data_IF_326553519060
#
_entry.id   IF_326553519060
#
_cell.length_a   1.000
_cell.length_b   1.000
_cell.length_c   1.000
_cell.angle_alpha   90.00
_cell.angle_beta   90.00
_cell.angle_gamma   90.00
#
_symmetry.space_group_name_H-M   'P 1'
#
loop_
_entity.id
_entity.type
_entity.pdbx_description
1 polymer ?
#
# COMPACT_ATOMS: atom_id res chain seq x y z
N UNK A 1 -26.13 -49.10 6.22
CA UNK A 1 -26.32 -47.83 6.43
C UNK A 1 -25.11 -46.89 5.32
N UNK A 2 -25.47 -46.92 4.06
CA UNK A 2 -24.31 -46.34 3.38
C UNK A 2 -24.49 -45.00 3.63
N UNK A 3 -23.38 -44.34 3.30
CA UNK A 3 -23.17 -42.56 4.12
C UNK A 3 -23.84 -42.06 2.46
N UNK A 4 -24.59 -41.46 2.28
CA UNK A 4 -25.32 -40.62 1.38
C UNK A 4 -24.29 -39.88 0.78
N UNK A 5 -22.87 -40.41 -0.40
CA UNK A 5 -22.51 -39.58 -0.63
C UNK A 5 -22.50 -38.62 -1.38
N UNK A 6 -22.33 -37.35 -0.64
CA UNK A 6 -22.57 -35.93 -1.43
C UNK A 6 -22.60 -35.84 -3.22
N UNK A 7 -23.76 -35.64 -3.33
CA UNK A 7 -23.87 -36.16 -4.99
C UNK A 7 -22.90 -34.93 -5.82
N UNK A 8 -21.66 -33.92 -5.41
CA UNK A 8 -20.87 -33.14 -5.89
C UNK A 8 -19.74 -33.87 -5.52
N UNK A 9 -19.29 -34.96 -4.75
CA UNK A 9 -18.87 -36.11 -5.05
C UNK A 9 -18.42 -37.03 -6.02
N UNK A 10 -19.55 -37.07 -6.58
CA UNK A 10 -19.70 -37.81 -7.86
C UNK A 10 -19.19 -36.80 -9.37
N UNK A 11 -18.89 -35.84 -9.30
CA UNK A 11 -18.19 -35.01 -10.17
C UNK A 11 -16.59 -35.85 -10.53
N UNK A 12 -16.20 -35.91 -11.72
CA UNK A 12 -14.73 -35.99 -11.88
C UNK A 12 -13.99 -34.82 -11.48
N UNK A 13 -13.13 -34.74 -10.93
CA UNK A 13 -12.17 -34.10 -10.30
C UNK A 13 -11.47 -32.90 -11.23
N UNK A 14 -11.34 -33.40 -12.77
CA UNK A 14 -11.16 -32.82 -13.97
C UNK A 14 -12.28 -31.62 -14.04
N UNK A 15 -13.74 -31.69 -13.77
CA UNK A 15 -14.68 -30.56 -13.84
C UNK A 15 -14.55 -29.81 -12.50
N UNK A 16 -14.43 -29.70 -11.02
CA UNK A 16 -14.28 -29.53 -10.09
C UNK A 16 -12.86 -28.52 -10.27
N UNK A 17 -11.58 -29.16 -10.70
CA UNK A 17 -10.56 -28.03 -11.09
C UNK A 17 -10.86 -27.18 -12.59
N UNK A 18 -11.45 -27.71 -13.07
CA UNK A 18 -12.25 -26.68 -13.99
C UNK A 18 -12.85 -25.46 -13.95
N UNK A 19 -14.30 -25.80 -12.75
CA UNK A 19 -14.69 -24.67 -12.09
C UNK A 19 -14.32 -23.53 -11.40
N UNK A 20 -12.92 -24.55 -10.60
CA UNK A 20 -12.16 -23.74 -9.55
C UNK A 20 -11.22 -22.96 -9.86
N UNK A 21 -10.65 -23.33 -10.86
CA UNK A 21 -9.69 -22.50 -11.72
C UNK A 21 -10.03 -21.01 -12.76
N UNK A 22 -11.51 -21.09 -12.59
CA UNK A 22 -12.13 -19.74 -12.83
C UNK A 22 -12.99 -19.22 -11.71
N UNK A 23 -12.58 -19.31 -10.92
CA UNK A 23 -12.96 -18.69 -9.56
C UNK A 23 -11.76 -17.50 -8.62
N UNK A 24 -12.16 -17.25 -7.70
CA UNK A 24 -10.95 -16.38 -7.05
C UNK A 24 -9.89 -17.42 -5.70
N UNK A 25 -8.84 -17.35 -5.85
CA UNK A 25 -8.10 -17.77 -4.93
C UNK A 25 -8.72 -17.89 -3.53
N UNK A 26 -9.66 -16.78 -3.00
CA UNK A 26 -10.41 -17.56 -1.96
C UNK A 26 -11.55 -18.03 -2.17
N UNK A 27 -12.44 -18.19 -2.99
CA UNK A 27 -13.25 -19.15 -3.77
C UNK A 27 -12.64 -20.95 -3.75
N UNK A 28 -11.63 -20.84 -4.19
CA UNK A 28 -10.81 -22.04 -4.14
C UNK A 28 -10.19 -22.52 -2.63
N UNK A 29 -9.53 -21.78 -2.03
CA UNK A 29 -9.40 -21.81 -0.34
C UNK A 29 -10.87 -22.40 0.42
N UNK A 30 -11.62 -21.53 -0.15
CA UNK A 30 -13.29 -21.88 0.88
C UNK A 30 -13.53 -23.01 0.17
N UNK A 31 -13.44 -23.74 -0.88
CA UNK A 31 -14.02 -24.85 -1.45
C UNK A 31 -12.96 -26.03 -0.79
N UNK A 32 -11.84 -25.96 -0.54
CA UNK A 32 -11.16 -26.96 -0.22
C UNK A 32 -11.19 -27.54 1.22
N UNK A 33 -12.31 -26.56 2.18
CA UNK A 33 -12.83 -26.92 3.30
C UNK A 33 -14.11 -26.99 3.43
N UNK A 34 -14.66 -27.40 1.88
CA UNK A 34 -16.10 -28.11 1.96
C UNK A 34 -16.01 -29.72 2.27
N UNK A 35 -15.04 -30.73 1.34
CA UNK A 35 -14.67 -31.89 1.37
C UNK A 35 -13.43 -32.35 0.72
N UNK A 36 -12.85 -33.77 1.26
CA UNK A 36 -11.58 -34.12 0.34
C UNK A 36 -11.58 -34.11 -1.29
N UNK A 37 -12.66 -34.32 -1.75
CA UNK A 37 -12.47 -33.89 -3.35
C UNK A 37 -12.56 -32.59 -3.69
N UNK A 38 -12.98 -31.97 -3.22
CA UNK A 38 -12.59 -30.54 -3.26
C UNK A 38 -11.54 -29.88 -2.87
N UNK A 39 -10.94 -30.52 -1.90
CA UNK A 39 -9.41 -30.49 -1.41
C UNK A 39 -8.72 -30.75 -2.72
N UNK A 40 -8.53 -31.67 -3.06
CA UNK A 40 -7.60 -32.44 -3.90
C UNK A 40 -8.17 -31.52 -5.11
N UNK A 41 -9.34 -31.16 -5.75
CA UNK A 41 -9.66 -30.58 -6.84
C UNK A 41 -8.84 -28.80 -7.02
N UNK A 42 -9.38 -28.07 -5.52
CA UNK A 42 -8.90 -26.97 -5.07
C UNK A 42 -7.10 -26.82 -5.07
N UNK A 43 -6.65 -27.53 -4.74
CA UNK A 43 -4.89 -27.46 -4.13
C UNK A 43 -4.43 -27.75 -5.94
N UNK A 44 -5.02 -28.57 -6.51
CA UNK A 44 -4.38 -28.92 -8.00
C UNK A 44 -3.49 -28.14 -8.43
N UNK A 45 -2.28 -28.20 -8.94
CA UNK A 45 -1.56 -27.51 -10.05
C UNK A 45 -2.39 -26.60 -10.88
N UNK A 46 -3.04 -27.62 -11.51
CA UNK A 46 -4.09 -27.22 -12.39
C UNK A 46 -4.61 -25.50 -12.25
N UNK A 47 -5.50 -25.77 -11.36
CA UNK A 47 -5.74 -24.38 -10.42
C UNK A 47 -5.00 -23.68 -10.22
N UNK A 48 -4.32 -23.57 -9.63
CA UNK A 48 -3.17 -22.71 -9.01
C UNK A 48 -2.06 -22.53 -10.25
N UNK A 49 -2.33 -22.45 -11.24
CA UNK A 49 -1.72 -22.50 -12.35
C UNK A 49 -2.36 -20.59 -12.98
N UNK A 50 -3.87 -20.77 -12.91
CA UNK A 50 -4.83 -20.00 -13.37
C UNK A 50 -4.51 -18.95 -12.67
N UNK A 51 -4.30 -19.29 -11.23
CA UNK A 51 -3.77 -17.56 -10.39
C UNK A 51 -2.91 -17.31 -10.37
N UNK A 52 -1.59 -17.77 -11.08
CA UNK A 52 -0.48 -16.77 -10.67
C UNK A 52 -0.65 -16.95 -12.24
N UNK A 53 0.21 -15.18 -12.26
CA UNK A 53 0.27 -14.67 -13.38
C UNK A 53 1.38 -14.64 -14.17
N UNK A 54 1.24 -15.32 -15.37
CA UNK A 54 2.54 -15.54 -16.36
C UNK A 54 3.75 -15.21 -16.78
N UNK A 55 3.43 -13.55 -16.48
CA UNK A 55 4.64 -12.80 -16.83
C UNK A 55 5.09 -12.11 -15.10
N UNK A 56 5.74 -12.42 -14.51
CA UNK A 56 6.31 -12.02 -13.25
C UNK A 56 7.47 -11.83 -14.02
N UNK A 57 7.69 -10.41 -13.12
CA UNK A 57 9.37 -10.02 -13.41
C UNK A 57 10.37 -10.84 -13.15
N UNK A 58 11.58 -10.33 -13.44
CA UNK A 58 12.82 -10.75 -12.55
C UNK A 58 12.84 -10.59 -11.15
N UNK A 59 13.22 -11.34 -10.34
CA UNK A 59 13.46 -10.97 -8.60
C UNK A 59 15.28 -10.81 -8.12
N UNK A 60 15.34 -9.68 -7.30
CA UNK A 60 16.74 -9.62 -6.87
C UNK A 60 17.08 -10.72 -6.66
N UNK A 61 18.88 -10.81 -6.41
CA UNK A 61 19.52 -11.82 -6.06
C UNK A 61 19.16 -12.17 -4.55
N UNK A 62 18.94 -12.96 -4.25
CA UNK A 62 18.90 -13.03 -2.75
C UNK A 62 17.53 -13.79 -2.24
N UNK A 63 16.92 -13.23 -3.44
CA UNK A 63 15.19 -13.45 -2.90
C UNK A 63 14.85 -14.98 -2.91
N UNK A 64 14.08 -15.13 -2.59
CA UNK A 64 13.49 -16.92 -2.17
C UNK A 64 12.88 -17.67 -3.84
N UNK A 65 12.63 -16.77 -4.43
CA UNK A 65 12.57 -16.99 -5.65
C UNK A 65 13.24 -17.00 -6.92
N UNK A 66 14.46 -16.93 -6.72
CA UNK A 66 16.03 -16.85 -7.65
C UNK A 66 15.76 -18.39 -7.93
N UNK A 67 16.81 -18.17 -9.41
CA UNK A 67 16.82 -19.94 -9.55
C UNK A 67 17.92 -20.70 -8.84
N UNK A 68 18.42 -20.19 -7.96
CA UNK A 68 19.26 -20.87 -7.18
C UNK A 68 18.91 -20.81 -5.62
N UNK A 69 17.61 -20.71 -5.08
CA UNK A 69 17.10 -21.50 -4.50
C UNK A 69 16.25 -22.49 -4.73
N UNK A 70 15.59 -23.31 -3.29
CA UNK A 70 14.92 -24.40 -3.69
C UNK A 70 13.38 -23.95 -4.37
N UNK A 71 13.26 -24.39 -5.21
CA UNK A 71 11.86 -24.43 -6.30
C UNK A 71 10.60 -24.75 -4.73
N UNK A 72 9.37 -23.83 -5.11
CA UNK A 72 8.19 -23.87 -4.82
C UNK A 72 8.04 -25.59 -4.76
N UNK A 73 7.51 -26.78 -4.17
CA UNK A 73 7.14 -27.61 -3.95
C UNK A 73 5.45 -27.86 -4.99
N UNK A 74 4.99 -26.72 -4.90
CA UNK A 74 3.77 -26.70 -6.02
C UNK A 74 3.66 -25.49 -6.20
N UNK A 75 2.22 -25.05 -7.03
CA UNK A 75 2.11 -23.77 -7.88
C UNK A 75 1.59 -22.87 -6.68
N UNK A 76 0.96 -23.55 -5.37
CA UNK A 76 -0.03 -23.29 -4.19
C UNK A 76 1.05 -22.94 -3.25
N UNK A 77 1.90 -23.38 -3.12
CA UNK A 77 3.28 -22.96 -2.01
C UNK A 77 3.58 -21.67 -2.75
N UNK A 78 4.32 -21.73 -4.45
CA UNK A 78 4.70 -20.33 -5.00
C UNK A 78 3.64 -18.82 -4.96
N UNK A 79 2.20 -19.16 -4.78
CA UNK A 79 1.47 -18.48 -4.78
C UNK A 79 1.51 -17.45 -3.02
N UNK A 80 1.06 -18.65 -2.40
CA UNK A 80 1.46 -18.48 -0.76
C UNK A 80 2.71 -17.94 -0.37
N UNK A 81 3.65 -17.70 -1.00
CA UNK A 81 5.31 -17.36 -0.88
C UNK A 81 4.94 -15.50 -1.42
N UNK A 82 4.13 -15.64 -2.80
CA UNK A 82 4.46 -14.49 -3.60
C UNK A 82 3.55 -13.27 -3.21
N UNK A 83 2.12 -13.98 -2.45
CA UNK A 83 1.50 -12.73 -1.51
C UNK A 83 1.90 -13.32 0.03
N UNK A 84 2.92 -13.51 0.63
CA UNK A 84 3.02 -14.18 2.04
C UNK A 84 4.00 -12.58 2.12
N UNK A 85 5.22 -12.28 1.46
CA UNK A 85 5.58 -10.92 1.82
C UNK A 85 6.40 -10.63 0.97
N UNK A 86 6.67 -8.96 0.57
CA UNK A 86 7.12 -8.32 -0.62
C UNK A 86 7.98 -8.52 -1.34
N UNK A 87 8.88 -9.23 -1.74
CA UNK A 87 9.81 -9.42 -2.55
C UNK A 87 10.22 -8.11 -3.67
N UNK A 88 12.17 -8.01 -3.80
CA UNK A 88 12.92 -7.02 -4.21
C UNK A 88 13.13 -7.62 -5.79
N UNK A 89 12.86 -6.10 -6.71
CA UNK A 89 13.02 -6.58 -8.21
C UNK A 89 14.28 -6.13 -8.22
N UNK A 90 15.26 -6.57 -9.54
CA UNK A 90 16.53 -6.70 -9.48
C UNK A 90 17.08 -5.40 -8.60
N UNK A 91 16.63 -3.83 -8.96
CA UNK A 91 17.41 -2.41 -8.89
C UNK A 91 17.53 -2.43 -7.00
N UNK A 92 16.51 -3.49 -7.02
CA UNK A 92 16.19 -3.00 -5.10
C UNK A 92 15.33 -1.72 -4.75
N UNK A 93 14.59 -1.38 -6.01
CA UNK A 93 14.39 0.23 -6.26
C UNK A 93 12.50 0.01 -5.81
N UNK A 94 12.20 -1.24 -6.64
CA UNK A 94 10.58 -1.62 -6.72
C UNK A 94 11.00 -3.21 -5.64
N UNK A 95 9.07 -3.35 -5.40
CA UNK A 95 9.14 -4.42 -4.72
C UNK A 95 8.11 -4.90 -5.28
N UNK A 96 7.58 -5.91 -5.18
CA UNK A 96 6.33 -6.85 -5.58
C UNK A 96 5.62 -7.80 -4.76
N UNK A 97 4.35 -7.77 -4.77
CA UNK A 97 3.63 -9.09 -4.10
C UNK A 97 2.03 -9.13 -4.67
N UNK A 98 1.56 -10.57 -4.67
CA UNK A 98 0.05 -10.69 -5.07
C UNK A 98 -0.86 -10.34 -3.74
N UNK A 99 -2.04 -9.72 -4.38
CA UNK A 99 -2.84 -9.78 -3.40
C UNK A 99 -3.40 -10.79 -3.20
N UNK A 100 -3.52 -11.15 -1.91
CA UNK A 100 -4.44 -13.01 -0.98
C UNK A 100 -5.28 -13.29 -1.81
N UNK A 101 -6.51 -12.23 -2.56
CA UNK A 101 -7.45 -12.96 -2.62
C UNK A 101 -8.00 -13.05 -3.90
N UNK A 102 -7.14 -12.39 -4.89
CA UNK A 102 -6.95 -12.29 -6.60
C UNK A 102 -5.86 -12.94 -7.11
N UNK A 103 -4.90 -12.67 -6.52
CA UNK A 103 -3.52 -13.35 -7.02
C UNK A 103 -3.33 -11.60 -8.21
N UNK A 104 -3.64 -10.53 -7.87
CA UNK A 104 -3.79 -9.36 -8.94
C UNK A 104 -2.06 -9.06 -8.37
N UNK A 105 -1.14 -8.32 -9.37
CA UNK A 105 0.08 -8.13 -9.22
C UNK A 105 0.40 -6.57 -7.82
N UNK A 106 1.27 -6.49 -7.20
CA UNK A 106 0.92 -5.36 -6.27
C UNK A 106 2.40 -5.04 -6.68
N UNK A 107 2.34 -3.69 -6.54
CA UNK A 107 4.14 -3.10 -6.20
C UNK A 107 4.33 -2.06 -5.53
N UNK A 108 5.41 -1.53 -5.04
CA UNK A 108 5.92 -0.59 -4.21
C UNK A 108 7.31 -0.08 -4.98
N UNK A 109 7.14 1.90 -5.01
CA UNK A 109 7.87 2.43 -6.09
C UNK A 109 8.96 2.72 -4.38
N UNK A 110 9.91 2.54 -3.96
CA UNK A 110 10.83 3.21 -2.86
C UNK A 110 10.70 4.95 -3.10
N UNK A 111 11.19 5.60 -2.11
CA UNK A 111 11.79 6.85 -2.08
C UNK A 111 12.97 7.33 -2.89
N UNK A 112 13.41 6.30 -3.12
CA UNK A 112 14.40 6.47 -4.34
C UNK A 112 14.51 6.37 -6.00
N UNK A 113 13.34 5.52 -6.03
CA UNK A 113 12.61 5.34 -7.54
C UNK A 113 11.41 6.46 -7.72
N UNK A 114 11.46 7.37 -6.57
CA UNK A 114 9.98 8.52 -7.24
C UNK A 114 10.98 9.84 -7.81
N UNK A 115 10.45 11.00 -7.99
CA UNK A 115 10.47 12.06 -8.56
C UNK A 115 11.03 13.04 -7.27
N UNK A 116 11.56 13.19 -6.57
CA UNK A 116 11.39 14.28 -5.39
C UNK A 116 12.17 15.64 -5.90
N UNK A 117 11.36 16.98 -5.86
CA UNK A 117 11.97 18.20 -5.82
C UNK A 117 13.14 18.51 -4.72
N UNK A 118 14.39 18.71 -5.18
CA UNK A 118 15.47 18.82 -4.28
C UNK A 118 15.87 17.83 -3.61
N UNK A 119 15.89 16.66 -4.04
CA UNK A 119 15.63 14.96 -3.41
C UNK A 119 17.21 15.02 -3.41
N UNK A 120 17.81 15.72 -3.92
CA UNK A 120 19.54 15.51 -3.95
C UNK A 120 20.15 16.39 -3.49
N UNK A 121 19.33 17.17 -3.16
CA UNK A 121 19.79 18.59 -2.27
C UNK A 121 20.12 18.21 -0.71
N UNK A 122 21.19 18.03 0.09
CA UNK A 122 21.07 17.63 1.29
C UNK A 122 20.75 19.10 2.41
N UNK A 123 20.25 20.46 2.10
CA UNK A 123 20.29 21.22 2.64
C UNK A 123 18.29 21.32 3.13
N UNK A 124 17.53 20.42 2.19
CA UNK A 124 16.18 20.16 2.05
C UNK A 124 15.84 18.66 2.21
N UNK A 125 16.62 17.78 1.70
CA UNK A 125 16.24 16.08 2.08
C UNK A 125 17.15 15.51 2.72
N UNK A 126 17.09 14.48 3.34
CA UNK A 126 18.08 13.85 3.82
C UNK A 126 17.77 11.90 3.18
N UNK A 127 18.88 11.11 3.25
CA UNK A 127 18.54 9.77 2.76
C UNK A 127 18.89 8.89 3.94
N UNK A 128 18.11 8.02 4.52
CA UNK A 128 17.81 7.94 6.05
C UNK A 128 18.41 5.95 5.90
N UNK A 129 18.67 5.22 6.87
CA UNK A 129 18.45 3.71 6.52
C UNK A 129 17.17 3.40 7.59
N UNK A 130 16.11 2.51 7.81
CA UNK A 130 15.24 2.15 8.83
C UNK A 130 15.22 0.99 8.97
N UNK A 131 15.43 0.39 9.78
CA UNK A 131 15.62 -1.21 10.37
C UNK A 131 14.11 -2.04 9.88
N UNK A 132 13.04 -0.63 9.99
CA UNK A 132 11.58 -1.27 9.74
C UNK A 132 11.15 -1.16 8.20
N UNK A 133 12.26 -0.54 7.23
CA UNK A 133 12.23 -0.22 5.60
C UNK A 133 11.72 -1.60 5.16
N UNK A 134 11.17 -2.02 4.11
CA UNK A 134 11.93 -2.65 2.94
C UNK A 134 12.33 -2.35 2.54
N UNK A 135 12.84 -1.08 2.03
CA UNK A 135 14.34 -0.57 1.46
C UNK A 135 15.44 -0.26 1.98
N UNK A 136 16.58 0.11 1.42
CA UNK A 136 17.98 0.38 2.07
C UNK A 136 17.72 2.13 2.69
N UNK A 137 16.74 2.83 1.84
CA UNK A 137 17.05 4.18 1.91
C UNK A 137 15.30 4.44 2.24
N UNK A 138 15.10 5.41 3.04
CA UNK A 138 14.27 6.45 2.99
C UNK A 138 14.73 7.60 3.22
N UNK A 139 13.50 8.46 2.34
CA UNK A 139 13.63 10.32 2.01
C UNK A 139 13.18 10.90 3.16
N UNK A 140 13.88 11.14 3.94
CA UNK A 140 13.34 12.58 5.23
C UNK A 140 13.42 13.93 4.85
N UNK A 141 12.66 14.37 4.88
CA UNK A 141 12.67 15.91 4.79
C UNK A 141 12.81 16.65 5.89
N UNK A 142 13.93 17.74 5.92
CA UNK A 142 14.33 18.33 6.52
C UNK A 142 13.84 19.67 6.30
N UNK A 143 13.26 20.44 5.40
CA UNK A 143 13.08 21.87 5.51
C UNK A 143 12.77 22.56 3.78
N UNK A 144 11.37 22.76 4.00
CA UNK A 144 10.90 22.96 2.35
C UNK A 144 9.42 23.64 2.52
N UNK A 145 9.73 24.39 1.33
CA UNK A 145 8.29 25.48 1.23
C UNK A 145 7.93 25.24 -0.21
N UNK A 146 8.69 24.40 -1.00
CA UNK A 146 7.80 23.90 -2.46
C UNK A 146 7.89 22.24 -2.33
N UNK A 147 6.66 21.52 -2.49
CA UNK A 147 6.51 20.09 -2.42
C UNK A 147 6.30 19.32 -3.17
N UNK A 148 7.13 18.44 -3.80
CA UNK A 148 6.59 17.84 -4.58
C UNK A 148 7.27 16.45 -4.75
N UNK A 149 6.36 15.18 -4.55
CA UNK A 149 6.90 14.12 -4.72
C UNK A 149 6.04 13.44 -5.71
N UNK A 150 6.43 13.33 -7.13
CA UNK A 150 5.99 12.13 -7.87
C UNK A 150 6.49 10.76 -8.42
N UNK A 151 5.85 9.93 -8.94
CA UNK A 151 6.13 8.40 -9.69
C UNK A 151 5.08 8.61 -10.74
N UNK A 152 5.43 7.43 -11.22
CA UNK A 152 5.60 6.51 -12.52
C UNK A 152 5.28 5.12 -12.40
N UNK A 153 4.30 4.18 -12.92
CA UNK A 153 4.54 2.93 -13.18
C UNK A 153 3.93 2.64 -14.28
N UNK A 154 4.73 1.61 -15.15
CA UNK A 154 3.79 0.65 -16.47
C UNK A 154 2.93 0.34 -16.14
N UNK A 155 1.69 0.51 -17.39
CA UNK A 155 0.70 -0.28 -16.73
C UNK A 155 0.35 -1.51 -17.36
N UNK A 156 1.41 -1.77 -17.90
CA UNK A 156 1.98 -3.69 -18.47
C UNK A 156 2.51 -4.24 -17.18
N UNK A 157 3.07 -3.61 -16.29
CA UNK A 157 3.61 -4.41 -14.62
C UNK A 157 2.35 -4.74 -14.12
N UNK A 158 0.64 -3.67 -14.12
CA UNK A 158 -0.32 -4.64 -13.50
C UNK A 158 -1.21 -5.18 -13.88
N UNK A 159 -1.76 -6.29 -13.24
CA UNK A 159 -2.74 -7.16 -13.59
C UNK A 159 -4.24 -6.23 -14.55
N UNK A 160 -4.31 -6.40 -15.32
CA UNK A 160 -5.34 -6.27 -16.65
C UNK A 160 -6.96 -6.18 -15.65
N UNK A 161 -7.78 -5.02 -16.28
CA UNK A 161 -9.54 -5.84 -15.51
C UNK A 161 -9.38 -5.29 -14.25
N UNK A 162 -8.29 -4.56 -13.61
CA UNK A 162 -8.26 -4.22 -11.85
C UNK A 162 -8.06 -2.69 -11.87
N UNK A 163 -9.04 -2.79 -10.85
CA UNK A 163 -9.19 -1.63 -9.75
C UNK A 163 -8.02 -1.02 -9.43
N UNK A 164 -7.20 -0.50 -9.11
CA UNK A 164 -5.98 0.09 -8.67
C UNK A 164 -6.29 1.28 -7.47
N UNK A 165 -5.51 1.43 -6.36
CA UNK A 165 -5.37 2.82 -5.77
C UNK A 165 -3.86 2.55 -4.96
N UNK A 166 -3.23 3.82 -5.21
CA UNK A 166 -1.89 4.66 -5.04
C UNK A 166 -2.16 5.23 -3.77
N UNK A 167 -1.06 4.51 -2.75
CA UNK A 167 -1.24 4.65 -1.18
C UNK A 167 0.58 5.39 -1.32
N UNK A 168 0.81 6.62 -0.65
CA UNK A 168 2.00 7.13 -0.29
C UNK A 168 2.12 6.64 1.21
N UNK A 169 3.44 5.86 1.52
CA UNK A 169 3.69 5.45 2.54
C UNK A 169 4.93 5.98 3.41
N UNK A 170 4.34 6.77 4.67
CA UNK A 170 5.51 7.31 5.36
C UNK A 170 4.84 7.26 7.14
N UNK A 171 6.17 8.42 7.45
CA UNK A 171 6.73 8.73 8.92
C UNK A 171 6.28 9.91 9.41
N UNK A 172 5.82 10.59 10.02
CA UNK A 172 6.02 11.72 10.34
C UNK A 172 6.84 11.80 12.03
N UNK A 173 7.78 12.88 12.03
CA UNK A 173 8.90 12.97 13.06
C UNK A 173 7.90 13.34 14.10
N UNK A 174 7.77 13.79 15.47
CA UNK A 174 7.42 14.51 16.26
C UNK A 174 7.46 15.60 16.17
N UNK A 175 8.95 16.42 16.12
CA UNK A 175 8.81 17.73 15.41
C UNK A 175 8.44 18.13 14.15
N UNK A 176 7.97 17.57 13.34
CA UNK A 176 7.42 18.00 11.93
C UNK A 176 7.02 19.27 12.44
N UNK A 177 6.66 20.02 10.80
CA UNK A 177 6.19 21.26 10.96
C UNK A 177 5.46 21.45 9.66
N UNK A 178 4.42 22.18 9.61
CA UNK A 178 3.93 22.90 8.34
C UNK A 178 2.81 21.33 7.55
N UNK A 179 2.65 20.42 8.11
CA UNK A 179 1.73 19.02 7.60
C UNK A 179 0.63 19.08 7.16
N UNK A 180 -0.30 19.83 8.41
CA UNK A 180 -1.34 20.24 8.63
C UNK A 180 -1.90 21.14 7.57
N UNK A 181 -1.13 21.99 7.58
CA UNK A 181 -1.64 22.97 6.20
C UNK A 181 -0.42 23.90 5.96
N UNK A 182 -0.49 24.48 4.47
CA UNK A 182 -2.03 24.38 3.55
C UNK A 182 -1.83 22.54 3.40
N UNK A 183 -3.39 22.19 3.08
CA UNK A 183 -3.12 20.71 2.19
C UNK A 183 -2.70 20.64 1.46
N UNK A 184 -1.89 19.40 0.77
CA UNK A 184 -1.80 18.81 -0.27
C UNK A 184 -2.88 18.54 -1.48
N UNK A 185 -2.40 18.86 -2.48
CA UNK A 185 -2.91 18.35 -3.62
C UNK A 185 -1.98 16.71 -4.21
N UNK A 186 -3.09 15.70 -3.95
CA UNK A 186 -2.73 14.28 -4.35
C UNK A 186 -3.50 14.73 -5.98
N UNK A 187 -2.75 13.66 -6.77
CA UNK A 187 -3.26 13.48 -8.63
C UNK A 187 -3.05 11.92 -8.46
N UNK A 188 -3.65 11.73 -9.47
CA UNK A 188 -3.25 10.55 -10.30
C UNK A 188 -4.08 10.56 -11.60
N UNK A 189 -3.06 9.70 -12.53
CA UNK A 189 -3.30 10.41 -14.40
C UNK A 189 -2.68 8.80 -14.78
N UNK A 190 -3.91 8.56 -15.65
CA UNK A 190 -3.64 7.69 -16.79
C UNK A 190 -4.35 8.24 -17.90
N UNK A 191 -3.73 7.89 -19.61
CA UNK A 191 -3.74 8.21 -20.25
C UNK A 191 -4.06 10.50 -20.21
N UNK A 192 -5.62 10.28 -20.96
CA UNK A 192 -5.79 11.68 -20.84
C UNK A 192 -6.64 11.74 -19.24
N UNK A 193 -6.92 10.82 -18.59
CA UNK A 193 -7.67 11.08 -17.25
C UNK A 193 -6.60 11.81 -16.16
N UNK A 194 -6.96 12.94 -15.67
CA UNK A 194 -6.08 13.35 -14.01
C UNK A 194 -7.24 13.30 -13.01
N UNK A 195 -7.03 13.11 -12.04
CA UNK A 195 -7.80 13.33 -10.83
C UNK A 195 -7.32 13.58 -9.64
N UNK A 196 -7.61 14.87 -9.17
CA UNK A 196 -6.72 15.50 -8.14
C UNK A 196 -7.63 15.51 -7.16
N UNK A 197 -7.03 15.35 -5.82
CA UNK A 197 -7.57 15.61 -4.26
C UNK A 197 -7.20 16.06 -3.16
N UNK A 198 -7.41 16.82 -2.13
CA UNK A 198 -6.92 17.36 -1.28
C UNK A 198 -6.47 16.40 -0.33
N UNK A 199 -5.70 16.43 0.02
CA UNK A 199 -5.29 15.58 1.46
C UNK A 199 -4.48 16.39 2.58
N UNK A 200 -4.47 15.43 4.19
CA UNK A 200 -3.59 16.11 4.61
C UNK A 200 -2.90 15.22 5.57
N UNK A 201 -0.84 15.25 5.01
CA UNK A 201 -0.60 15.04 5.97
C UNK A 201 -0.51 14.16 7.24
N UNK A 202 -1.07 15.54 7.94
CA UNK A 202 -0.97 15.26 9.94
C UNK A 202 -2.32 14.32 10.33
N UNK A 203 -2.18 13.31 10.87
CA UNK A 203 -3.00 12.33 11.63
C UNK A 203 -3.17 13.42 12.97
N UNK A 204 -4.48 13.28 13.21
CA UNK A 204 -5.35 13.93 14.29
C UNK A 204 -5.24 12.50 15.26
N UNK A 205 -4.45 12.43 16.19
CA UNK A 205 -4.81 11.60 17.31
C UNK A 205 -6.60 11.80 18.05
N UNK A 206 -6.66 12.73 17.93
CA UNK A 206 -7.76 13.60 19.04
C UNK A 206 -8.80 12.78 18.80
N UNK A 207 -9.44 11.58 17.75
CA UNK A 207 -10.34 10.89 17.95
C UNK A 207 -10.64 9.82 18.80
N UNK A 208 -9.51 9.19 19.61
CA UNK A 208 -9.40 7.91 20.54
C UNK A 208 -9.01 8.35 21.91
N UNK A 209 -9.98 9.90 21.83
CA UNK A 209 -9.99 10.28 23.28
C UNK A 209 -11.45 9.91 24.05
N UNK A 210 -12.11 8.73 24.03
CA UNK A 210 -13.28 8.52 25.11
C UNK A 210 -13.10 9.38 25.92
N UNK A 211 -14.63 10.05 26.14
CA UNK A 211 -15.36 11.32 26.73
C UNK A 211 -15.14 10.83 28.11
N UNK A 212 -14.35 10.52 28.94
CA UNK A 212 -14.02 10.06 30.33
C UNK A 212 -15.19 11.38 30.69
N UNK A 213 -16.15 11.09 30.97
CA UNK A 213 -16.81 12.09 31.94
C UNK A 213 -16.21 12.12 33.57
N UNK A 214 -15.35 13.42 33.64
CA UNK A 214 -14.42 13.92 35.14
C UNK A 214 -15.66 13.98 35.60
N UNK A 215 -15.91 12.94 36.94
CA UNK A 215 -17.27 13.29 38.14
C UNK A 215 -16.64 14.63 38.83
N UNK A 216 -17.05 16.01 39.26
CA UNK A 216 -16.88 16.85 40.04
C UNK A 216 -16.35 16.87 41.26
N UNK A 217 -15.22 17.46 41.43
CA UNK A 217 -14.36 17.91 42.41
C UNK A 217 -13.26 17.11 43.03
N UNK A 218 -12.27 16.99 42.02
CA UNK A 218 -10.69 17.34 42.81
C UNK A 218 -10.42 18.75 41.40
N UNK A 219 -9.74 19.45 42.46
CA UNK A 219 -8.41 20.42 42.17
C UNK A 219 -7.29 20.33 42.23
N UNK A 220 -6.02 19.45 41.72
CA UNK A 220 -4.71 19.69 42.11
C UNK A 220 -4.08 20.90 41.60
N UNK A 221 -3.26 21.42 42.71
CA UNK A 221 -2.44 22.20 42.62
C UNK A 221 -1.50 22.38 41.38
N UNK A 222 -1.09 23.37 40.63
CA UNK A 222 -0.42 23.59 39.28
C UNK A 222 1.10 23.33 39.62
N UNK A 223 1.79 22.51 38.59
CA UNK A 223 2.81 22.35 38.41
C UNK A 223 3.30 23.39 37.46
N UNK A 224 4.62 23.80 37.28
CA UNK A 224 4.79 24.59 35.35
C UNK A 224 4.20 24.16 34.65
N UNK A 225 4.21 25.35 34.06
CA UNK A 225 3.34 24.79 32.75
C UNK A 225 4.83 24.23 32.03
N UNK A 226 4.74 22.67 31.47
CA UNK A 226 5.56 22.69 30.31
C UNK A 226 5.95 23.63 29.28
N UNK A 227 6.96 24.07 28.42
CA UNK A 227 7.09 24.49 27.66
C UNK A 227 6.40 24.36 26.23
N UNK A 228 5.22 24.38 26.59
CA UNK A 228 4.52 24.66 24.76
C UNK A 228 5.16 25.50 24.33
N UNK A 229 5.91 24.99 23.61
CA UNK A 229 6.48 25.92 22.33
C UNK A 229 4.97 26.76 21.74
N UNK A 230 5.26 27.61 21.53
CA UNK A 230 4.00 28.62 21.26
C UNK A 230 3.37 27.54 19.91
N UNK A 231 2.21 27.43 20.60
CA UNK A 231 0.97 26.88 19.16
C UNK A 231 0.30 28.13 18.39
N UNK A 232 1.76 28.49 17.86
CA UNK A 232 0.79 30.27 17.07
C UNK A 232 0.20 30.14 15.85
N UNK A 233 -0.87 30.06 16.17
CA UNK A 233 -2.16 30.51 15.08
C UNK A 233 -2.17 29.04 14.01
N UNK A 234 -2.87 27.92 14.98
CA UNK A 234 -3.37 26.96 13.69
C UNK A 234 -4.86 27.35 13.37
N UNK A 235 -4.72 27.96 12.27
CA UNK A 235 -6.43 27.84 11.12
C UNK A 235 -6.19 26.10 11.06
N UNK A 236 -7.08 25.88 12.33
CA UNK A 236 -6.99 24.44 11.71
C UNK A 236 -8.36 24.27 10.81
N UNK A 237 -7.68 23.55 10.32
CA UNK A 237 -8.51 23.29 8.98
C UNK A 237 -9.73 22.91 9.48
N UNK A 238 -11.09 23.31 9.54
CA UNK A 238 -12.74 23.43 9.60
C UNK A 238 -12.87 22.21 9.37
N UNK A 239 -13.54 21.21 10.08
CA UNK A 239 -13.57 19.64 9.83
C UNK A 239 -14.40 19.55 8.83
N UNK A 240 -14.57 20.43 7.62
CA UNK A 240 -16.28 19.99 6.31
C UNK A 240 -15.54 20.47 5.09
N UNK A 241 -14.13 19.94 4.78
CA UNK A 241 -13.66 19.64 3.62
C UNK A 241 -13.60 18.10 3.77
N UNK A 242 -13.74 17.61 2.35
CA UNK A 242 -13.43 16.47 2.01
C UNK A 242 -12.21 15.91 1.71
N UNK A 243 -11.30 16.05 2.93
CA UNK A 243 -9.64 15.96 2.76
C UNK A 243 -9.50 14.30 3.17
N UNK A 244 -8.76 13.55 2.62
CA UNK A 244 -8.09 12.55 2.50
C UNK A 244 -6.66 12.52 3.90
N UNK A 245 -7.39 11.57 4.56
CA UNK A 245 -6.37 11.57 5.73
C UNK A 245 -5.49 10.10 5.93
N UNK A 246 -4.35 10.54 6.59
CA UNK A 246 -3.83 9.05 6.58
C UNK A 246 -4.20 8.35 7.60
N UNK A 247 -3.98 6.81 7.71
CA UNK A 247 -4.23 5.58 8.50
C UNK A 247 -2.96 4.64 8.90
N UNK A 248 -3.10 4.71 10.08
CA UNK A 248 -1.81 3.91 10.78
C UNK A 248 -1.74 2.60 10.70
N UNK A 249 -1.01 1.85 9.87
CA UNK A 249 -0.35 1.10 9.97
C UNK A 249 -0.27 -0.25 11.10
N UNK A 250 -0.30 -1.74 10.70
CA UNK A 250 -0.01 -2.45 11.73
C UNK A 250 1.65 -2.59 11.96
N UNK A 251 2.13 -1.81 11.38
CA UNK A 251 3.44 -2.07 11.15
C UNK A 251 4.48 -0.55 11.71
N UNK A 252 3.54 0.10 11.95
CA UNK A 252 3.97 1.71 12.34
C UNK A 252 4.01 2.21 11.19
N UNK A 253 3.96 2.12 9.74
CA UNK A 253 3.88 2.95 9.32
C UNK A 253 2.55 3.66 8.70
N UNK A 254 2.42 5.31 8.43
CA UNK A 254 1.08 5.96 8.19
C UNK A 254 1.18 5.25 6.63
N UNK A 255 -0.23 5.55 6.08
CA UNK A 255 -1.10 5.23 4.37
C UNK A 255 -1.74 6.83 4.05
N UNK A 256 -1.49 6.90 3.28
CA UNK A 256 -2.50 8.13 2.64
C UNK A 256 -2.50 7.81 1.54
N UNK A 257 -4.09 7.61 0.73
CA UNK A 257 -4.71 7.54 -0.22
C UNK A 257 -4.71 8.20 -1.47
N UNK A 258 -3.93 8.65 -2.31
CA UNK A 258 -3.29 9.42 -3.64
C UNK A 258 -4.34 9.53 -4.59
N UNK A 259 -5.29 8.16 -4.68
CA UNK A 259 -6.13 8.35 -6.01
C UNK A 259 -6.38 6.57 -6.06
N UNK A 260 -7.69 6.35 -7.53
CA UNK A 260 -7.77 5.13 -7.84
C UNK A 260 -7.68 5.47 -9.31
N UNK A 261 -7.70 4.23 -10.07
CA UNK A 261 -7.73 4.32 -11.33
C UNK A 261 -8.39 2.66 -11.90
N UNK A 262 -8.54 2.60 -12.59
CA UNK A 262 -8.67 1.31 -13.48
C UNK A 262 -7.84 0.90 -14.47
N UNK A 263 -6.89 -0.28 -14.27
CA UNK A 263 -6.12 -0.35 -15.70
C UNK A 263 -7.11 -1.57 -16.31
N UNK A 264 -7.25 -0.98 -17.90
CA UNK A 264 -7.43 -1.22 -19.00
C UNK A 264 -6.63 -2.70 -19.78
N UNK A 265 -5.35 -2.58 -19.45
CA UNK A 265 -4.07 -3.52 -19.84
C UNK A 265 -3.54 -3.33 -21.28
N UNK A 266 -3.64 -2.05 -21.41
CA UNK A 266 -2.93 -1.36 -22.86
C UNK A 266 -1.44 -1.45 -22.71
N UNK A 267 -0.88 -1.92 -23.50
CA UNK A 267 0.77 -1.98 -23.81
C UNK A 267 1.30 -1.13 -23.30
N UNK A 268 1.43 0.57 -23.64
CA UNK A 268 1.46 1.40 -24.13
C UNK A 268 1.68 2.55 -23.16
N UNK A 269 0.89 2.53 -21.78
CA UNK A 269 0.47 3.75 -20.68
C UNK A 269 1.37 3.45 -19.93
N UNK A 270 1.32 4.66 -18.62
CA UNK A 270 1.78 4.95 -17.81
C UNK A 270 0.63 5.51 -16.75
N UNK A 271 0.85 4.92 -15.18
CA UNK A 271 0.12 5.79 -14.13
C UNK A 271 1.34 6.48 -13.55
N UNK A 272 0.55 8.01 -13.52
CA UNK A 272 1.37 9.13 -12.39
C UNK A 272 0.39 9.16 -11.55
N UNK A 273 1.87 9.26 -10.56
CA UNK A 273 0.90 9.52 -9.23
C UNK A 273 1.80 10.94 -8.60
N UNK A 274 1.33 11.65 -7.82
CA UNK A 274 1.78 13.03 -7.14
C UNK A 274 1.65 13.47 -5.74
N UNK A 275 2.09 13.67 -5.29
CA UNK A 275 1.27 14.74 -3.64
C UNK A 275 2.35 15.89 -3.96
N UNK A 276 1.62 17.09 -3.81
CA UNK A 276 2.48 18.54 -4.16
C UNK A 276 1.73 18.97 -2.93
N UNK A 277 2.66 20.15 -2.84
CA UNK A 277 2.21 21.47 -2.26
C UNK A 277 2.98 22.80 -2.25
N UNK A 278 2.93 23.51 -4.09
CA UNK A 278 3.65 24.27 -4.52
C UNK A 278 3.23 26.01 -4.52
N UNK A 279 2.03 26.24 -4.07
CA UNK A 279 1.31 27.51 -3.93
C UNK A 279 1.45 27.98 -2.42
N UNK A 280 1.29 27.47 -1.51
CA UNK A 280 1.28 27.65 0.06
C UNK A 280 2.41 28.69 0.41
N UNK A 281 3.75 28.65 0.25
CA UNK A 281 5.15 28.84 0.24
C UNK A 281 5.11 28.63 1.64
N UNK A 282 4.57 27.86 2.81
CA UNK A 282 4.62 27.39 4.10
C UNK A 282 5.48 26.50 3.72
N UNK A 283 6.27 26.25 4.61
CA UNK A 283 7.86 25.42 5.22
C UNK A 283 6.85 24.08 5.77
N UNK A 284 7.65 23.82 5.54
CA UNK A 284 7.07 21.76 6.38
C UNK A 284 8.54 21.21 6.19
N UNK A 285 8.61 20.55 7.33
CA UNK A 285 9.51 19.51 7.97
C UNK A 285 9.08 17.97 8.26
N UNK A 286 10.28 16.83 8.67
CA UNK A 286 10.18 16.04 9.16
C UNK A 286 8.83 14.58 8.87
N UNK A 287 8.68 14.78 7.53
CA UNK A 287 7.76 13.80 6.30
C UNK A 287 9.45 12.44 6.32
N UNK A 288 9.40 11.50 6.56
CA UNK A 288 9.71 10.49 6.20
C UNK A 288 9.12 9.02 5.00
N UNK A 289 9.66 9.69 4.41
CA UNK A 289 8.48 8.56 2.79
C UNK A 289 9.47 7.16 2.48
N UNK A 290 8.94 6.33 2.80
CA UNK A 290 9.09 4.85 2.39
C UNK A 290 8.76 4.57 0.82
N UNK A 291 7.86 5.30 0.74
CA UNK A 291 7.65 5.11 -0.87
C UNK A 291 5.89 5.29 -1.48
N UNK A 292 5.47 4.78 -2.65
CA UNK A 292 4.23 4.88 -3.17
C UNK A 292 3.98 3.17 -3.35
N UNK A 293 2.71 2.56 -2.56
CA UNK A 293 2.56 1.43 -2.76
C UNK A 293 1.42 1.49 -4.07
N UNK A 294 1.39 0.79 -4.87
CA UNK A 294 0.07 0.86 -5.58
C UNK A 294 -0.46 -1.05 -5.97
N UNK A 295 -1.89 -1.36 -4.78
CA UNK A 295 -2.68 -1.85 -4.91
C UNK A 295 -3.69 -2.20 -5.03
N UNK A 296 -4.55 -3.35 -5.38
CA UNK A 296 -5.98 -3.42 -5.56
C UNK A 296 -6.62 -3.01 -4.65
N UNK A 297 -7.71 -1.96 -5.48
CA UNK A 297 -8.56 -1.42 -4.79
C UNK A 297 -9.92 -2.72 -4.18
N UNK A 298 -9.84 -2.80 -3.00
CA UNK A 298 -11.14 -3.70 -2.69
C UNK A 298 -12.45 -2.74 -2.80
N UNK A 299 -13.21 -3.74 -3.69
CA UNK A 299 -15.00 -3.29 -3.63
C UNK A 299 -15.65 -3.48 -1.94
N UNK A 300 -16.14 -1.99 -1.83
CA UNK A 300 -16.54 -2.31 -0.55
C UNK A 300 -18.05 -2.74 -0.60
#
# INVERSE_FOLDING_TARGET
MEAEACEIARLPEELLSAALSRTSTRDACRAAAVSPAFRDAADSDAVWACFLPRDLPPLADGEVLHPAAPQPPSKKDLFLRLSGSPLLLPDKLVSMWLDRETGAKCYMLSARDLTIIWGDTPQYWSWIPLPDSRFSECAQLLHVCWFDISGKIPCKMLTRDTVYAAYIVFKVNENSLGLDYPVQDASISVGATNLTRKVCLEHNDEAEGEAGAVPGHYWPVRPHPPQRTRRRNRRAVRHGENVGRPQKRADGWMELELGEFFNEGGEDGEVSFSLMETKGGNWKSGLIVQGIEIRRKKSG
#
